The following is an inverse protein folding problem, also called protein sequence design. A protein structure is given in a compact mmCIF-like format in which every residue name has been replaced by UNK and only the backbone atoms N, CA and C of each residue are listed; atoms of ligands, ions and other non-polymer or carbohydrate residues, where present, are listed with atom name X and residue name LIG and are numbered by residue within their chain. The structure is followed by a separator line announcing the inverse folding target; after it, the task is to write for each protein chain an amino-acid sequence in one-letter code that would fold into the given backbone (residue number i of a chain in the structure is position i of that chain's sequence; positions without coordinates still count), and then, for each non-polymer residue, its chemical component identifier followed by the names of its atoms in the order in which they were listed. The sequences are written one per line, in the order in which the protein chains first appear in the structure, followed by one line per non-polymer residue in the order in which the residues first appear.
data_IF_892574088945
#
_entry.id   IF_892574088945
#
_cell.length_a   1.000
_cell.length_b   1.000
_cell.length_c   1.000
_cell.angle_alpha   90.00
_cell.angle_beta   90.00
_cell.angle_gamma   90.00
#
_symmetry.space_group_name_H-M   'P 1'
#
loop_
_entity.id
_entity.type
_entity.pdbx_description
1 polymer ?
#
# COMPACT_ATOMS: atom_id res chain seq x y z
N UNK A 1 14.21 7.42 21.88
CA UNK A 1 15.68 7.40 20.93
C UNK A 1 15.21 8.26 20.21
N UNK A 2 16.85 8.43 19.34
CA UNK A 2 17.10 9.43 18.79
C UNK A 2 17.00 8.89 17.21
N UNK A 3 16.89 7.47 16.87
CA UNK A 3 17.14 6.29 16.04
C UNK A 3 15.39 6.05 15.20
N UNK A 4 15.45 6.43 14.45
CA UNK A 4 14.11 5.74 13.83
C UNK A 4 14.56 4.86 12.98
N UNK A 5 13.69 3.99 13.09
CA UNK A 5 13.58 2.45 12.59
C UNK A 5 12.70 2.19 11.42
N UNK A 6 11.37 2.94 11.61
CA UNK A 6 10.58 2.65 10.80
C UNK A 6 9.48 4.49 10.68
N UNK A 7 9.62 5.02 9.34
CA UNK A 7 8.95 6.21 9.16
C UNK A 7 8.22 6.38 7.84
N UNK A 8 7.07 5.55 8.06
CA UNK A 8 5.88 5.94 6.64
C UNK A 8 4.70 5.89 7.00
N UNK A 9 4.21 6.85 5.92
CA UNK A 9 2.71 6.75 6.51
C UNK A 9 1.84 5.08 6.76
N UNK A 10 1.01 5.85 6.39
CA UNK A 10 -0.25 4.12 6.42
C UNK A 10 -0.47 3.70 4.47
N UNK A 11 -0.38 4.32 4.13
CA UNK A 11 -0.33 3.78 2.54
C UNK A 11 1.42 2.83 2.09
N UNK A 12 2.20 3.73 2.62
CA UNK A 12 3.15 3.45 2.16
C UNK A 12 3.27 2.30 3.09
N UNK A 13 3.06 2.13 4.20
CA UNK A 13 3.05 0.79 5.13
C UNK A 13 2.35 -0.48 4.67
N UNK A 14 0.95 -0.03 4.15
CA UNK A 14 0.20 -0.95 3.69
C UNK A 14 1.05 -1.75 2.20
N UNK A 15 1.54 -0.59 1.28
CA UNK A 15 2.08 -1.04 0.39
C UNK A 15 3.81 -2.47 0.57
N UNK A 16 4.51 -1.50 1.10
CA UNK A 16 5.54 -2.50 1.72
C UNK A 16 5.35 -3.97 2.00
N UNK A 17 4.05 -3.53 2.85
CA UNK A 17 3.73 -5.47 3.51
C UNK A 17 3.09 -5.92 2.44
N UNK A 18 2.28 -5.37 1.21
CA UNK A 18 1.94 -6.16 0.03
C UNK A 18 2.97 -6.79 -0.01
N UNK A 19 4.08 -5.71 -0.86
CA UNK A 19 5.08 -6.39 -1.64
C UNK A 19 5.98 -7.91 -0.30
N UNK A 20 6.01 -7.41 0.82
CA UNK A 20 6.95 -8.44 1.45
C UNK A 20 6.01 -9.41 1.65
N UNK A 21 4.53 -9.59 1.50
CA UNK A 21 3.74 -11.08 1.94
C UNK A 21 3.40 -11.58 0.54
N UNK A 22 4.22 -11.29 -0.31
CA UNK A 22 4.11 -11.74 -2.04
C UNK A 22 2.98 -11.62 -2.28
N UNK A 23 2.10 -10.84 -2.27
CA UNK A 23 1.03 -9.50 -2.61
C UNK A 23 -0.20 -9.97 -2.37
N UNK A 24 -0.41 -10.36 -0.54
CA UNK A 24 -1.38 -11.07 -0.15
C UNK A 24 -1.76 -9.74 1.15
N UNK A 25 -3.02 -9.43 1.11
CA UNK A 25 -3.23 -8.54 2.17
C UNK A 25 -3.21 -8.89 3.58
N UNK A 26 -3.05 -8.54 4.81
CA UNK A 26 -3.28 -9.41 5.90
C UNK A 26 -4.77 -9.57 6.38
N UNK A 27 -5.50 -8.39 5.92
CA UNK A 27 -7.21 -8.70 5.53
C UNK A 27 -7.46 -8.37 4.35
N UNK A 28 -8.11 -8.91 3.76
CA UNK A 28 -8.41 -8.56 2.25
C UNK A 28 -10.05 -8.71 2.43
N UNK A 29 -10.84 -8.36 3.60
CA UNK A 29 -12.27 -8.00 4.01
C UNK A 29 -12.69 -6.49 4.54
N UNK A 30 -13.32 -5.92 3.07
CA UNK A 30 -13.82 -4.80 3.54
C UNK A 30 -14.98 -4.77 3.49
N UNK A 31 -15.40 -4.54 4.42
CA UNK A 31 -16.84 -5.25 5.08
C UNK A 31 -17.29 -3.23 5.28
N UNK A 32 -17.79 -2.69 5.05
CA UNK A 32 -18.74 -1.02 5.27
C UNK A 32 -19.77 -1.33 4.82
N UNK A 33 -20.46 -2.60 5.68
CA UNK A 33 -22.16 -2.44 5.41
C UNK A 33 -22.75 -1.94 6.91
N UNK A 34 -23.96 -1.66 6.58
CA UNK A 34 -24.87 -1.10 8.04
C UNK A 34 -24.29 -1.62 9.06
N UNK A 35 -24.16 -1.31 10.08
CA UNK A 35 -23.69 -2.04 11.37
C UNK A 35 -22.42 -2.36 11.42
N UNK A 36 -21.48 -2.71 10.22
CA UNK A 36 -20.48 -3.32 9.98
C UNK A 36 -19.10 -2.52 10.80
N UNK A 37 -18.26 -2.69 10.96
CA UNK A 37 -16.74 -2.02 11.53
C UNK A 37 -15.62 -2.07 10.74
N UNK A 38 -15.54 -1.14 9.89
CA UNK A 38 -14.28 -1.31 8.95
C UNK A 38 -13.17 -1.61 9.28
N UNK A 39 -12.21 -2.26 8.60
CA UNK A 39 -11.38 -2.87 9.64
C UNK A 39 -9.89 -2.99 8.41
N UNK A 40 -8.76 -2.74 8.83
CA UNK A 40 -7.50 -2.09 7.96
C UNK A 40 -6.81 -2.87 9.02
N UNK A 41 -5.63 -4.07 8.17
CA UNK A 41 -4.45 -4.32 8.92
C UNK A 41 -3.20 -4.02 8.06
N UNK A 42 -2.22 -3.87 8.85
CA UNK A 42 -1.00 -3.58 8.22
C UNK A 42 0.30 -3.47 9.45
N UNK A 43 1.35 -4.98 8.70
CA UNK A 43 2.04 -4.91 9.77
C UNK A 43 3.54 -4.05 9.60
N UNK A 44 4.04 -3.89 10.53
CA UNK A 44 5.83 -3.80 10.77
C UNK A 44 6.85 -4.97 10.51
N UNK A 45 7.00 -4.90 9.49
CA UNK A 45 7.83 -6.13 9.12
C UNK A 45 9.18 -6.21 9.46
N UNK A 46 10.08 -6.61 10.13
CA UNK A 46 11.63 -6.32 10.92
C UNK A 46 12.47 -7.64 10.08
N UNK A 47 11.16 -8.53 9.62
CA UNK A 47 12.70 -9.76 9.54
C UNK A 47 11.87 -9.72 7.75
N UNK A 48 12.53 -10.72 7.35
CA UNK A 48 12.04 -10.99 5.42
C UNK A 48 10.84 -11.88 5.46
N UNK A 49 10.30 -12.35 6.15
CA UNK A 49 9.39 -13.30 6.78
C UNK A 49 8.57 -13.68 7.98
N UNK A 50 7.64 -13.79 8.46
CA UNK A 50 7.38 -13.63 9.85
C UNK A 50 7.86 -15.47 10.32
N UNK A 51 8.57 -15.07 11.44
CA UNK A 51 9.38 -15.99 12.09
C UNK A 51 11.05 -15.91 11.67
N UNK A 52 11.38 -14.90 10.71
CA UNK A 52 12.85 -15.15 10.35
C UNK A 52 13.45 -14.83 11.84
N UNK A 53 14.85 -15.90 11.85
CA UNK A 53 15.77 -15.55 13.00
C UNK A 53 16.78 -15.03 12.57
N UNK A 54 17.59 -14.70 11.90
CA UNK A 54 18.35 -14.20 11.45
C UNK A 54 17.98 -12.79 11.69
N UNK A 55 16.73 -12.47 11.27
CA UNK A 55 16.89 -10.67 10.89
C UNK A 55 15.33 -10.68 11.64
N UNK A 56 15.01 -10.04 12.86
CA UNK A 56 14.25 -9.66 13.90
C UNK A 56 14.90 -8.25 15.02
N UNK A 57 13.83 -7.80 15.31
CA UNK A 57 13.76 -6.59 16.17
C UNK A 57 14.23 -7.44 17.18
N UNK A 58 15.18 -6.90 18.12
CA UNK A 58 15.40 -7.03 19.49
C UNK A 58 15.19 -5.81 20.48
N UNK A 59 14.48 -5.77 21.44
CA UNK A 59 14.09 -4.53 22.09
C UNK A 59 15.20 -4.55 22.81
N UNK A 60 15.52 -5.48 23.55
CA UNK A 60 16.38 -5.30 24.33
C UNK A 60 18.29 -4.74 23.95
N UNK A 61 18.21 -4.52 22.58
CA UNK A 61 18.90 -3.79 22.16
C UNK A 61 19.34 -2.24 22.20
N UNK A 62 17.88 -1.56 22.48
CA UNK A 62 17.36 -0.29 22.27
C UNK A 62 17.12 0.49 23.85
N UNK A 63 17.27 1.63 24.16
CA UNK A 63 16.68 2.47 25.11
C UNK A 63 15.74 2.75 24.98
N UNK A 64 14.34 1.89 25.47
CA UNK A 64 12.85 2.62 25.39
C UNK A 64 12.53 2.94 24.03
N UNK A 65 12.43 1.45 23.38
CA UNK A 65 12.07 1.35 22.16
C UNK A 65 10.05 1.94 22.18
N UNK A 66 9.71 2.99 21.19
CA UNK A 66 8.53 3.70 20.84
C UNK A 66 8.10 2.99 19.95
N UNK A 67 6.23 2.98 19.60
CA UNK A 67 5.67 3.21 18.54
C UNK A 67 4.43 4.01 18.68
N UNK A 68 4.93 5.00 17.95
CA UNK A 68 3.89 6.32 17.61
C UNK A 68 3.10 6.37 16.25
N UNK A 69 1.75 6.14 16.30
CA UNK A 69 1.23 5.99 15.56
C UNK A 69 0.16 7.39 15.73
N UNK A 70 0.13 8.30 14.36
CA UNK A 70 -0.19 9.09 13.95
C UNK A 70 -1.67 8.97 13.46
N UNK A 71 -2.72 8.90 13.52
CA UNK A 71 -4.26 8.56 12.66
C UNK A 71 -4.79 9.79 12.55
N UNK A 72 -5.68 10.09 11.44
CA UNK A 72 -6.55 11.10 10.72
C UNK A 72 -7.84 10.43 10.45
N UNK A 73 -8.56 11.35 11.79
CA UNK A 73 -10.02 10.78 12.03
C UNK A 73 -11.06 11.26 11.04
N UNK A 74 -11.12 12.52 10.23
CA UNK A 74 -11.82 12.86 9.35
C UNK A 74 -11.63 12.07 7.56
N UNK A 75 -10.46 11.58 7.70
CA UNK A 75 -10.03 10.60 6.64
C UNK A 75 -11.07 9.18 6.11
N UNK A 76 -11.48 8.94 7.63
CA UNK A 76 -12.00 7.49 7.66
C UNK A 76 -14.01 8.45 7.61
N UNK A 77 -14.79 7.16 7.42
CA UNK A 77 -16.23 7.59 6.72
C UNK A 77 -16.90 8.88 8.16
N UNK A 78 -17.33 9.90 7.48
CA UNK A 78 -17.97 10.45 8.50
C UNK A 78 -18.90 10.31 9.78
N UNK A 79 -19.13 9.25 9.42
CA UNK A 79 -20.39 8.87 10.59
C UNK A 79 -20.22 7.22 11.23
N UNK A 80 -18.64 7.38 11.61
CA UNK A 80 -17.77 6.50 12.52
C UNK A 80 -17.82 7.06 14.14
N UNK A 81 -18.91 6.92 15.04
CA UNK A 81 -18.92 7.46 16.58
C UNK A 81 -17.12 7.00 16.95
N UNK A 82 -16.88 5.61 16.35
CA UNK A 82 -15.63 5.13 17.30
C UNK A 82 -14.55 4.17 16.67
N UNK A 83 -13.64 4.59 16.90
CA UNK A 83 -12.74 4.53 16.37
C UNK A 83 -11.24 3.62 17.51
N UNK A 84 -10.76 2.69 16.62
CA UNK A 84 -9.53 1.81 17.88
C UNK A 84 -8.68 1.83 16.94
N UNK A 85 -7.34 1.65 17.46
CA UNK A 85 -5.76 1.46 17.12
C UNK A 85 -5.92 0.06 18.46
N UNK A 86 -5.36 -0.93 17.72
CA UNK A 86 -4.88 -2.01 18.02
C UNK A 86 -3.48 -2.81 17.45
N UNK A 87 -2.48 -2.93 18.16
CA UNK A 87 -1.20 -3.26 17.82
C UNK A 87 -0.96 -4.81 18.63
N UNK A 88 -0.65 -5.99 18.04
CA UNK A 88 -0.35 -7.35 17.95
C UNK A 88 0.55 -7.05 17.53
N UNK A 89 1.64 -7.88 18.69
CA UNK A 89 2.88 -8.57 18.08
C UNK A 89 2.89 -9.79 18.22
N UNK A 90 3.85 -9.94 17.30
CA UNK A 90 4.41 -11.93 17.13
C UNK A 90 5.61 -12.03 17.81
N UNK A 91 5.81 -12.60 18.58
CA UNK A 91 6.83 -12.81 19.83
C UNK A 91 7.42 -14.31 19.56
N UNK A 92 8.59 -14.36 19.44
CA UNK A 92 9.53 -15.78 20.03
C UNK A 92 9.39 -16.12 21.13
N UNK A 93 8.40 -17.24 21.55
CA UNK A 93 8.18 -17.34 22.80
C UNK A 93 8.98 -18.80 23.12
N UNK A 94 9.43 -19.28 24.16
CA UNK A 94 10.48 -20.22 24.24
C UNK A 94 11.04 -20.79 23.66
N UNK A 95 11.89 -19.29 23.06
CA UNK A 95 13.09 -19.99 22.01
C UNK A 95 14.18 -18.86 22.04
N UNK A 96 15.03 -18.83 22.52
CA UNK A 96 16.33 -18.12 22.91
C UNK A 96 16.99 -18.14 20.82
N UNK A 97 16.37 -17.09 20.59
CA UNK A 97 17.38 -15.94 18.95
C UNK A 97 17.89 -15.28 18.82
N UNK A 98 18.93 -15.07 18.83
CA UNK A 98 20.19 -14.05 18.77
C UNK A 98 19.96 -13.21 17.41
N UNK A 99 19.22 -12.65 16.75
CA UNK A 99 18.83 -12.04 15.90
C UNK A 99 20.29 -11.06 15.21
N UNK A 100 20.76 -11.30 13.83
CA UNK A 100 21.89 -10.46 13.74
C UNK A 100 21.71 -9.09 13.55
N UNK A 101 20.75 -8.62 12.62
CA UNK A 101 19.96 -7.43 12.61
C UNK A 101 18.54 -7.30 12.37
N UNK A 102 18.12 -6.31 12.09
CA UNK A 102 16.50 -6.18 11.65
C UNK A 102 16.60 -5.21 10.00
N UNK A 103 15.13 -5.31 9.37
CA UNK A 103 15.45 -4.21 8.01
C UNK A 103 14.48 -3.16 8.75
N UNK A 104 15.15 -2.50 8.42
CA UNK A 104 14.40 -0.89 8.50
C UNK A 104 13.48 -0.19 7.06
N UNK A 105 12.25 0.55 7.13
CA UNK A 105 11.78 1.38 6.10
C UNK A 105 11.31 2.61 6.63
N UNK A 106 12.22 3.85 5.69
CA UNK A 106 12.10 5.01 6.42
C UNK A 106 12.01 5.68 5.08
N UNK A 107 10.83 6.89 4.86
CA UNK A 107 10.91 7.69 3.73
C UNK A 107 12.11 8.02 3.54
N UNK A 108 12.67 8.37 2.78
CA UNK A 108 13.97 8.78 2.16
C UNK A 108 13.76 10.86 1.95
N UNK A 109 12.63 10.57 1.31
CA UNK A 109 12.02 12.20 0.64
C UNK A 109 11.02 12.22 0.49
N UNK A 110 9.72 13.06 0.67
CA UNK A 110 8.98 13.36 0.19
C UNK A 110 8.93 14.79 -0.19
N UNK A 111 7.79 14.73 -1.93
CA UNK A 111 7.63 16.40 -2.15
C UNK A 111 7.07 16.31 -3.43
N UNK A 112 6.31 17.76 -3.55
CA UNK A 112 5.60 18.36 -4.83
C UNK A 112 6.17 18.22 -5.84
N UNK A 113 5.71 17.65 -6.97
CA UNK A 113 6.35 17.67 -8.45
C UNK A 113 5.96 19.04 -9.15
N UNK A 114 6.56 19.74 -9.34
CA UNK A 114 6.38 20.94 -10.34
C UNK A 114 5.96 20.07 -11.77
N UNK A 115 4.92 21.28 -12.73
CA UNK A 115 5.28 20.83 -14.18
C UNK A 115 6.33 20.49 -15.03
N UNK A 116 6.84 19.56 -15.89
CA UNK A 116 8.23 19.35 -16.31
C UNK A 116 9.33 19.78 -15.41
N UNK A 117 9.21 19.02 -14.25
CA UNK A 117 10.39 19.90 -13.46
C UNK A 117 11.14 18.23 -13.28
N UNK A 118 12.39 18.16 -12.82
CA UNK A 118 13.47 17.04 -12.16
C UNK A 118 13.68 17.27 -10.98
N UNK A 119 13.19 16.27 -10.19
CA UNK A 119 14.27 15.79 -8.58
C UNK A 119 15.01 14.95 -8.56
N UNK A 120 16.10 15.68 -7.99
CA UNK A 120 17.68 14.61 -7.79
C UNK A 120 16.79 14.56 -6.64
N UNK A 121 17.31 13.23 -6.05
CA UNK A 121 17.61 12.52 -4.80
C UNK A 121 18.74 11.88 -4.25
N UNK A 122 20.21 12.09 -3.74
CA UNK A 122 21.29 11.00 -3.58
C UNK A 122 20.73 10.08 -2.08
N UNK A 123 20.82 9.17 -2.51
CA UNK A 123 20.48 8.16 -1.40
C UNK A 123 21.38 7.76 0.05
N UNK A 124 21.17 8.09 1.02
CA UNK A 124 21.94 7.41 2.21
C UNK A 124 22.89 6.47 1.72
N UNK A 125 23.98 6.22 2.34
CA UNK A 125 25.16 5.02 2.67
C UNK A 125 25.11 4.60 3.80
N UNK A 126 25.16 5.16 4.87
CA UNK A 126 24.89 4.58 5.94
C UNK A 126 24.33 2.73 6.24
N UNK A 127 23.27 2.43 5.30
CA UNK A 127 22.87 0.95 5.24
C UNK A 127 22.94 0.58 3.83
N UNK A 128 23.01 -1.02 3.65
CA UNK A 128 22.80 -1.65 2.32
C UNK A 128 21.12 -1.11 2.06
N UNK A 129 20.34 -1.02 0.53
CA UNK A 129 19.46 -1.60 0.32
C UNK A 129 18.99 -2.53 0.24
N UNK A 130 18.13 -3.30 0.20
CA UNK A 130 17.52 -4.28 -0.29
C UNK A 130 16.20 -3.78 -1.16
N UNK A 131 15.62 -2.77 -1.32
CA UNK A 131 14.78 -2.38 -1.99
C UNK A 131 14.29 -0.79 -2.28
N UNK A 132 14.12 -0.22 -3.24
CA UNK A 132 13.68 0.97 -3.29
C UNK A 132 12.62 1.31 -3.49
N UNK A 133 11.53 2.24 -3.05
CA UNK A 133 10.08 2.11 -3.20
C UNK A 133 9.92 3.56 -3.43
N UNK A 134 9.03 3.93 -4.81
CA UNK A 134 9.13 4.87 -5.16
C UNK A 134 7.27 4.74 -5.21
N UNK A 135 6.68 5.83 -4.75
CA UNK A 135 5.42 6.42 -4.70
C UNK A 135 4.75 7.47 -5.00
N UNK A 136 4.18 7.62 -5.91
CA UNK A 136 3.46 8.60 -6.97
C UNK A 136 1.89 8.93 -6.86
N UNK A 137 0.94 9.15 -5.97
CA UNK A 137 -0.29 9.24 -6.24
C UNK A 137 -0.99 10.17 -6.19
N UNK A 138 -2.02 10.71 -7.44
CA UNK A 138 -3.08 11.75 -7.23
C UNK A 138 -4.30 10.96 -7.74
N UNK A 139 -4.95 11.06 -6.85
CA UNK A 139 -6.92 10.45 -6.81
C UNK A 139 -7.47 11.19 -8.73
N UNK A 140 -7.95 9.52 -9.10
CA UNK A 140 -8.30 9.45 -10.85
C UNK A 140 -6.97 9.33 -11.21
N UNK A 141 -5.85 9.75 -11.28
CA UNK A 141 -5.22 9.78 -11.70
C UNK A 141 -4.06 8.32 -12.06
N UNK A 142 -3.51 7.59 -12.96
CA UNK A 142 -2.66 6.77 -13.00
C UNK A 142 -1.00 7.24 -12.72
N UNK A 143 -0.76 6.74 -11.82
CA UNK A 143 0.66 7.14 -11.36
C UNK A 143 1.63 6.95 -12.43
N UNK A 144 1.52 5.93 -13.65
CA UNK A 144 2.48 6.41 -14.99
C UNK A 144 2.09 7.44 -15.30
N UNK A 145 1.30 7.95 -15.53
CA UNK A 145 1.04 8.84 -16.22
C UNK A 145 1.61 10.86 -15.40
N UNK A 146 2.21 10.26 -14.53
CA UNK A 146 2.41 11.73 -13.26
C UNK A 146 4.27 11.70 -13.38
N UNK A 147 4.54 10.51 -13.91
CA UNK A 147 6.44 10.50 -14.02
C UNK A 147 6.66 10.18 -14.95
N UNK A 148 6.85 11.33 -16.00
CA UNK A 148 7.82 11.11 -17.52
C UNK A 148 8.85 10.31 -17.42
N UNK A 149 9.69 10.97 -16.74
CA UNK A 149 10.85 9.71 -17.02
C UNK A 149 11.66 9.50 -15.49
N UNK A 150 11.92 7.83 -15.06
CA UNK A 150 12.62 7.92 -14.28
C UNK A 150 14.49 7.61 -14.49
N UNK A 151 15.55 7.53 -13.54
CA UNK A 151 16.68 7.16 -13.61
C UNK A 151 17.08 6.77 -12.25
N UNK A 152 17.91 5.72 -12.32
CA UNK A 152 18.97 5.12 -10.87
C UNK A 152 20.36 4.81 -11.28
N UNK A 153 21.16 5.31 -11.11
CA UNK A 153 22.75 5.59 -11.52
C UNK A 153 23.02 5.53 -9.94
N UNK A 154 24.57 5.04 -10.31
CA UNK A 154 25.91 4.90 -8.98
C UNK A 154 26.99 5.62 -9.23
N UNK A 155 27.88 6.00 -8.81
CA UNK A 155 28.90 7.20 -8.85
C UNK A 155 29.11 7.63 -9.99
N UNK A 156 27.92 8.84 -10.01
CA UNK A 156 27.95 9.72 -11.00
C UNK A 156 27.89 9.36 -12.44
N UNK A 157 27.04 8.51 -12.71
CA UNK A 157 26.71 7.67 -13.84
C UNK A 157 27.25 6.55 -14.03
N UNK A 158 28.79 6.35 -13.75
CA UNK A 158 29.78 5.44 -13.93
C UNK A 158 28.69 4.31 -13.95
N UNK A 159 28.07 3.58 -13.57
CA UNK A 159 26.72 2.97 -13.88
C UNK A 159 25.52 3.34 -13.71
N UNK A 160 24.67 2.87 -14.69
CA UNK A 160 23.44 3.61 -15.19
C UNK A 160 22.44 1.68 -14.67
N UNK A 161 21.56 2.22 -13.48
CA UNK A 161 20.93 0.26 -13.80
C UNK A 161 19.60 0.45 -13.85
N UNK A 162 19.16 1.81 -13.99
CA UNK A 162 17.91 2.04 -14.97
C UNK A 162 17.89 3.62 -15.72
N UNK A 163 17.46 3.94 -17.21
CA UNK A 163 17.11 5.14 -17.57
C UNK A 163 16.48 5.36 -18.36
N UNK A 164 14.97 6.13 -18.29
CA UNK A 164 13.99 5.68 -19.43
C UNK A 164 12.31 5.96 -18.78
N UNK A 165 11.62 6.59 -20.35
CA UNK A 165 10.20 6.27 -19.64
C UNK A 165 9.65 5.58 -18.63
N UNK A 166 9.04 6.25 -17.38
CA UNK A 166 8.38 5.61 -16.40
C UNK A 166 7.62 4.35 -16.56
N UNK A 167 7.00 4.62 -17.71
CA UNK A 167 5.90 3.43 -18.23
C UNK A 167 6.38 2.22 -18.63
N UNK A 168 7.68 2.54 -19.17
CA UNK A 168 8.12 1.10 -19.95
C UNK A 168 9.17 0.90 -18.58
N UNK A 169 9.78 1.25 -17.84
CA UNK A 169 10.69 0.73 -16.84
C UNK A 169 9.57 -0.07 -15.69
N UNK A 170 8.50 0.60 -15.75
CA UNK A 170 6.88 -0.02 -14.73
C UNK A 170 6.66 -1.24 -15.39
N UNK A 171 6.53 -1.67 -16.61
CA UNK A 171 6.08 -2.29 -17.63
C UNK A 171 7.04 -3.65 -17.32
N UNK A 172 8.36 -3.15 -17.49
CA UNK A 172 9.20 -4.16 -16.74
C UNK A 172 9.50 -4.80 -15.60
N UNK A 173 8.85 -4.34 -14.79
CA UNK A 173 8.67 -5.02 -13.37
C UNK A 173 6.99 -5.70 -13.01
N UNK A 174 6.05 -5.37 -13.68
CA UNK A 174 4.93 -5.67 -13.49
C UNK A 174 4.41 -7.39 -13.90
N UNK A 175 5.41 -8.17 -14.43
CA UNK A 175 5.65 -9.46 -14.88
C UNK A 175 5.97 -10.14 -12.97
N UNK A 176 6.80 -9.63 -12.30
CA UNK A 176 7.47 -10.11 -10.97
C UNK A 176 6.57 -9.21 -9.68
N UNK A 177 5.93 -8.69 -10.00
CA UNK A 177 4.61 -7.68 -9.22
C UNK A 177 3.36 -8.83 -9.28
N UNK A 178 2.99 -8.97 -8.13
CA UNK A 178 1.59 -9.68 -7.86
C UNK A 178 0.25 -8.79 -8.68
N UNK A 179 -1.10 -8.75 -9.01
CA UNK A 179 -1.56 -8.55 -8.88
C UNK A 179 -2.49 -8.22 -7.35
N UNK A 180 -2.58 -6.81 -7.47
CA UNK A 180 -3.55 -6.10 -6.35
C UNK A 180 -5.21 -6.20 -6.43
N UNK A 181 -5.77 -7.27 -5.39
CA UNK A 181 -7.19 -7.96 -5.64
C UNK A 181 -7.19 -7.67 -4.26
N UNK A 182 -8.93 -7.32 -3.95
CA UNK A 182 -9.20 -6.61 -3.07
C UNK A 182 -11.30 -6.85 -3.13
N UNK A 183 -11.82 -7.10 -2.00
CA UNK A 183 -13.08 -7.67 -2.28
C UNK A 183 -13.66 -6.32 -1.34
N UNK A 184 -14.93 -5.53 -1.71
CA UNK A 184 -15.27 -4.50 -0.95
C UNK A 184 -16.76 -4.60 -0.74
N UNK A 185 -17.50 -4.83 0.41
CA UNK A 185 -19.11 -5.21 0.83
C UNK A 185 -19.12 -3.46 1.42
N UNK A 186 -20.27 -3.36 0.86
CA UNK A 186 -20.94 -1.63 1.16
C UNK A 186 -22.58 -1.75 0.31
N UNK A 187 -23.41 -1.01 1.41
CA UNK A 187 -24.30 -0.42 0.71
C UNK A 187 -24.25 0.44 -0.75
N UNK A 188 -24.22 0.29 -1.96
CA UNK A 188 -24.41 1.54 -2.86
C UNK A 188 -25.32 2.17 -2.99
N UNK A 189 -25.60 3.49 -3.23
CA UNK A 189 -26.99 4.60 -3.57
C UNK A 189 -27.12 5.61 -4.62
N UNK A 190 -28.16 5.68 -4.77
CA UNK A 190 -28.31 6.51 -5.70
C UNK A 190 -27.76 7.94 -5.94
N UNK A 191 -26.84 8.25 -5.04
CA UNK A 191 -25.91 9.26 -4.77
C UNK A 191 -24.85 9.28 -5.70
N UNK A 192 -23.84 9.24 -5.79
CA UNK A 192 -22.92 9.25 -6.09
C UNK A 192 -21.55 8.70 -4.66
N UNK A 193 -20.81 7.79 -4.82
CA UNK A 193 -19.85 7.72 -3.67
C UNK A 193 -18.52 7.08 -4.28
N UNK A 194 -17.63 7.90 -3.69
CA UNK A 194 -16.31 7.36 -3.60
C UNK A 194 -16.04 6.03 -3.02
N UNK A 195 -14.82 5.13 -3.37
CA UNK A 195 -14.35 4.28 -2.45
C UNK A 195 -12.99 4.21 -2.68
N UNK A 196 -12.16 4.44 -1.45
CA UNK A 196 -10.86 4.15 -2.14
C UNK A 196 -10.44 2.65 -2.13
N UNK A 197 -9.52 2.27 -2.99
CA UNK A 197 -8.83 1.45 -3.32
C UNK A 197 -7.75 1.17 -3.35
N UNK A 198 -6.98 0.00 -3.18
CA UNK A 198 -5.39 -0.29 -2.86
C UNK A 198 -5.05 -0.30 -3.84
N UNK A 199 -5.35 -0.93 -5.61
CA UNK A 199 -5.02 -0.63 -6.53
C UNK A 199 -5.64 0.61 -7.57
N UNK A 200 -3.89 0.99 -8.11
CA UNK A 200 -4.18 2.63 -8.40
C UNK A 200 -3.65 2.55 -9.87
N UNK A 201 -3.16 1.34 -10.77
CA UNK A 201 -2.74 1.07 -11.90
C UNK A 201 -3.70 0.23 -12.90
N UNK A 202 -4.05 0.60 -13.80
CA UNK A 202 -5.03 -0.60 -14.43
C UNK A 202 -6.36 -1.60 -13.55
N UNK A 203 -7.20 -0.61 -13.14
CA UNK A 203 -7.87 -0.88 -12.25
C UNK A 203 -9.23 -1.55 -13.10
N UNK A 204 -9.30 -2.61 -11.98
CA UNK A 204 -10.95 -3.17 -12.88
C UNK A 204 -11.60 -3.81 -11.58
N UNK A 205 -12.91 -2.90 -12.24
CA UNK A 205 -14.18 -3.65 -10.88
C UNK A 205 -15.35 -3.84 -11.70
N UNK A 206 -15.72 -5.11 -10.76
CA UNK A 206 -16.62 -5.93 -11.12
C UNK A 206 -17.34 -5.68 -9.80
N UNK A 207 -18.38 -6.08 -10.19
CA UNK A 207 -19.50 -6.17 -8.97
C UNK A 207 -20.82 -6.46 -8.96
N UNK A 208 -21.20 -6.69 -7.85
CA UNK A 208 -23.38 -7.45 -8.22
C UNK A 208 -24.08 -6.94 -7.00
N UNK A 209 -25.41 -6.44 -7.00
CA UNK A 209 -26.24 -6.63 -5.70
C UNK A 209 -26.53 -8.14 -5.79
N UNK A 210 -26.39 -7.94 -4.41
CA UNK A 210 -27.12 -9.11 -3.40
C UNK A 210 -28.33 -8.51 -3.00
N UNK A 211 -29.14 -9.02 -3.33
CA UNK A 211 -30.78 -9.09 -2.66
C UNK A 211 -31.39 -10.60 -2.41
N UNK A 212 -32.43 -10.15 -1.79
CA UNK A 212 -33.10 -11.70 -1.87
C UNK A 212 -34.21 -12.30 -2.38
N UNK A 213 -34.30 -10.72 -3.18
CA UNK A 213 -35.42 -11.32 -4.38
C UNK A 213 -34.59 -10.52 -5.36
N UNK A 214 -34.90 -11.05 -6.94
CA UNK A 214 -34.35 -10.81 -8.20
C UNK A 214 -34.94 -8.95 -8.50
N UNK A 215 -34.01 -8.21 -8.65
CA UNK A 215 -34.00 -6.67 -8.46
C UNK A 215 -33.56 -6.31 -9.79
N UNK A 216 -34.22 -5.63 -10.62
CA UNK A 216 -33.91 -4.99 -12.37
C UNK A 216 -33.15 -3.62 -11.17
N UNK A 217 -31.80 -3.44 -10.72
CA UNK A 217 -30.97 -2.24 -10.22
C UNK A 217 -29.57 -2.20 -11.16
N UNK A 218 -29.12 -1.53 -11.86
CA UNK A 218 -27.83 -0.59 -12.55
C UNK A 218 -26.93 -0.60 -11.55
N UNK A 219 -26.10 -1.58 -11.00
CA UNK A 219 -25.16 -0.68 -10.68
C UNK A 219 -23.74 -0.41 -11.55
N UNK A 220 -22.93 1.00 -11.58
CA UNK A 220 -22.20 1.61 -12.20
C UNK A 220 -20.84 1.69 -11.26
N UNK A 221 -19.90 1.54 -11.68
CA UNK A 221 -18.45 1.02 -11.14
C UNK A 221 -17.46 2.27 -12.52
N UNK A 222 -16.93 3.10 -12.01
CA UNK A 222 -16.37 3.66 -13.02
C UNK A 222 -15.32 3.97 -12.39
N UNK A 223 -13.94 5.13 -13.27
CA UNK A 223 -12.83 5.44 -12.95
C UNK A 223 -12.32 4.15 -12.27
N UNK A 224 -11.35 4.74 -10.83
CA UNK A 224 -10.57 3.41 -10.45
C UNK A 224 -8.78 4.23 -10.17
N UNK A 225 -8.32 4.02 -11.51
CA UNK A 225 -7.03 4.51 -11.32
C UNK A 225 -6.67 5.75 -10.41
N UNK A 226 -5.43 5.77 -9.84
CA UNK A 226 -5.30 6.59 -8.97
C UNK A 226 -5.96 6.11 -7.65
N UNK A 227 -6.28 5.00 -7.01
CA UNK A 227 -7.06 4.42 -5.87
C UNK A 227 -8.41 5.06 -5.34
N UNK A 228 -8.76 5.64 -6.48
CA UNK A 228 -10.09 6.00 -6.04
C UNK A 228 -11.32 5.22 -6.59
N UNK A 229 -12.47 4.88 -6.81
CA UNK A 229 -13.56 4.09 -7.85
C UNK A 229 -14.87 5.13 -7.08
N UNK A 230 -15.58 5.00 -8.17
CA UNK A 230 -16.70 5.84 -7.94
C UNK A 230 -17.42 4.46 -8.35
N UNK A 231 -18.60 4.55 -7.61
CA UNK A 231 -19.83 3.90 -7.53
C UNK A 231 -21.13 4.73 -7.65
N UNK A 232 -22.42 4.43 -8.41
CA UNK A 232 -23.69 4.81 -8.32
C UNK A 232 -24.43 3.13 -9.01
N UNK A 233 -26.04 4.12 -8.08
CA UNK A 233 -27.02 2.63 -8.81
C UNK A 233 -28.20 3.93 -9.28
N UNK A 234 -29.01 3.02 -9.93
CA UNK A 234 -29.86 3.98 -10.44
C UNK A 234 -31.65 4.36 -9.22
N UNK A 235 -31.44 3.00 -8.40
CA UNK A 235 -32.20 3.15 -7.28
C UNK A 235 -31.67 2.77 -6.00
N UNK A 236 -32.23 2.69 -4.92
CA UNK A 236 -31.56 2.31 -3.63
C UNK A 236 -31.45 0.76 -3.80
N UNK A 237 -29.92 0.64 -3.64
CA UNK A 237 -29.60 -0.69 -4.31
C UNK A 237 -29.30 -1.54 -2.77
N UNK A 238 -29.74 -2.82 -2.87
CA UNK A 238 -28.85 -3.38 -2.05
C UNK A 238 -27.74 -3.48 -1.82
N UNK A 239 -27.13 -4.71 -0.65
CA UNK A 239 -26.04 -4.56 -0.25
C UNK A 239 -25.02 -5.28 -1.22
N UNK A 240 -23.73 -4.56 -1.77
CA UNK A 240 -23.19 -4.80 -2.92
C UNK A 240 -21.68 -5.23 -2.36
N UNK A 241 -21.56 -6.39 -3.37
CA UNK A 241 -19.95 -6.89 -3.27
C UNK A 241 -19.37 -6.37 -4.31
N UNK A 242 -18.03 -5.87 -4.47
CA UNK A 242 -17.49 -5.26 -5.13
C UNK A 242 -16.14 -6.22 -5.53
N UNK A 243 -15.91 -6.86 -6.44
CA UNK A 243 -13.98 -7.14 -6.79
C UNK A 243 -13.42 -6.18 -7.09
N UNK A 244 -12.35 -5.65 -6.63
CA UNK A 244 -11.48 -4.51 -7.36
C UNK A 244 -10.32 -5.17 -7.64
N UNK A 245 -9.46 -5.02 -8.52
CA UNK A 245 -8.19 -5.95 -9.03
C UNK A 245 -7.32 -5.02 -10.11
N UNK A 246 -5.99 -4.62 -10.10
CA UNK A 246 -5.26 -4.03 -10.91
C UNK A 246 -3.63 -4.13 -10.60
N UNK A 247 -3.00 -2.80 -10.32
CA UNK A 247 -1.96 -2.95 -9.83
C UNK A 247 -1.34 -1.86 -9.44
N UNK A 248 0.05 -2.24 -8.41
CA UNK A 248 0.72 -0.56 -7.74
C UNK A 248 -0.30 -0.75 -6.47
N UNK A 249 -0.21 -1.16 -5.34
CA UNK A 249 -0.37 -1.20 -4.47
C UNK A 249 -0.43 0.77 -3.91
N UNK A 250 -1.47 1.22 -3.73
CA UNK A 250 -1.42 2.55 -3.29
C UNK A 250 -0.24 4.10 -4.41
N UNK A 251 -0.48 3.42 -5.52
CA UNK A 251 0.65 3.96 -6.25
C UNK A 251 2.08 4.09 -6.23
N UNK A 252 2.73 2.71 -5.29
CA UNK A 252 3.88 2.34 -5.14
C UNK A 252 4.51 1.30 -5.82
N UNK A 253 5.43 1.87 -6.52
CA UNK A 253 6.70 0.96 -7.28
C UNK A 253 7.44 0.17 -6.38
N UNK A 254 7.93 -0.71 -6.56
CA UNK A 254 9.16 -1.84 -5.82
C UNK A 254 10.27 -2.00 -6.75
N UNK A 255 11.45 -1.57 -6.37
CA UNK A 255 12.83 -1.95 -6.97
C UNK A 255 13.51 -2.46 -6.54
N UNK A 256 13.26 -4.23 -6.38
CA UNK A 256 14.51 -4.78 -5.27
C UNK A 256 15.54 -5.19 -5.85
N UNK A 257 16.72 -4.72 -5.02
CA UNK A 257 18.16 -5.08 -5.38
C UNK A 257 18.24 -6.39 -4.80
N UNK A 258 18.79 -7.46 -6.07
CA UNK A 258 18.75 -8.54 -5.73
C UNK A 258 18.09 -9.39 -5.63
N UNK A 259 18.16 -10.74 -4.95
CA UNK A 259 16.92 -11.69 -4.39
C UNK A 259 15.90 -11.16 -3.53
N UNK A 260 15.48 -10.51 -3.20
CA UNK A 260 14.14 -9.94 -1.91
C UNK A 260 14.47 -11.50 -1.16
N UNK A 261 14.35 -12.07 -1.09
CA UNK A 261 13.78 -14.04 -0.31
C UNK A 261 15.32 -14.04 0.06
N UNK A 262 16.49 -13.62 -0.63
CA UNK A 262 17.50 -14.39 0.10
C UNK A 262 18.19 -13.34 0.78
#
# INVERSE_FOLDING_TARGET
GSEVLLSLNGRELAALDWYQSGGKFRGDYNYCMLGGTPQSYVAINFGRYLWDKELAFDPSRFINPQLRIYFDIDAADASCEHNYITAFASLFDQQSISPAGFLMSKEIKSYDTGVSSHEYTDLPTDHPYRALFLRCQVDEIEPSNMIGNIKLSEDMDKRVIFDGECSLVMRGLNPYCPEVREDHWLPLAVAERSLFITATERVKAIGSVWAEEAVAQDAAFYHGDGGKLYTYATANPKNTQILTSGRLPHGTWCFPFGDPMK
#
